data_IF_395105564706
#
_entry.id   IF_395105564706
#
_cell.length_a   1.000
_cell.length_b   1.000
_cell.length_c   1.000
_cell.angle_alpha   90.00
_cell.angle_beta   90.00
_cell.angle_gamma   90.00
#
_symmetry.space_group_name_H-M   'P 1'
#
loop_
_entity.id
_entity.type
_entity.pdbx_description
1 polymer ?
#
# COMPACT_ATOMS: atom_id res chain seq x y z
N UNK A 1 17.26 -8.47 -20.34
CA UNK A 1 16.04 -7.95 -19.55
C UNK A 1 15.96 -6.72 -19.86
N UNK A 2 17.02 -5.86 -20.34
CA UNK A 2 17.14 -4.30 -20.45
C UNK A 2 17.12 -4.23 -22.08
N UNK A 3 17.57 -5.70 -22.55
CA UNK A 3 16.77 -5.08 -24.13
C UNK A 3 15.14 -4.71 -24.43
N UNK A 4 14.44 -5.98 -23.58
CA UNK A 4 13.40 -6.36 -24.02
C UNK A 4 12.42 -5.09 -22.79
N UNK A 5 13.00 -4.55 -21.79
CA UNK A 5 13.05 -3.10 -21.07
C UNK A 5 12.47 -1.77 -22.31
N UNK A 6 13.66 -1.99 -23.22
CA UNK A 6 14.02 -0.88 -24.28
C UNK A 6 12.99 -1.33 -25.00
N UNK A 7 12.77 -2.26 -25.72
CA UNK A 7 11.36 -2.33 -26.52
C UNK A 7 10.27 -2.37 -26.18
N UNK A 8 9.59 -2.87 -25.40
CA UNK A 8 8.48 -2.66 -24.75
C UNK A 8 8.60 -0.93 -24.45
N UNK A 9 9.59 -0.29 -24.18
CA UNK A 9 9.37 1.54 -23.99
C UNK A 9 8.91 1.89 -25.29
N UNK A 10 9.60 1.50 -26.41
CA UNK A 10 9.32 1.68 -27.71
C UNK A 10 8.08 1.70 -28.38
N UNK A 11 7.59 0.30 -27.74
CA UNK A 11 6.62 -0.12 -27.97
C UNK A 11 5.36 1.05 -27.64
N UNK A 12 5.32 1.36 -26.24
CA UNK A 12 4.56 2.21 -26.22
C UNK A 12 4.66 3.87 -26.69
N UNK A 13 5.36 4.40 -26.56
CA UNK A 13 6.06 5.34 -27.71
C UNK A 13 5.89 5.72 -29.10
N UNK A 14 5.90 4.56 -29.52
CA UNK A 14 6.08 4.96 -30.94
C UNK A 14 4.29 4.46 -31.73
N UNK A 15 3.92 5.52 -32.77
CA UNK A 15 2.52 5.34 -33.47
C UNK A 15 2.97 4.15 -34.14
N UNK A 16 3.59 3.61 -34.69
CA UNK A 16 3.96 2.21 -35.24
C UNK A 16 4.24 0.99 -34.60
N UNK A 17 2.81 0.57 -33.61
CA UNK A 17 2.96 -0.42 -32.87
C UNK A 17 2.87 -1.97 -33.52
N UNK A 18 2.54 -2.14 -34.55
CA UNK A 18 2.72 -3.76 -35.37
C UNK A 18 4.17 -4.03 -35.32
N UNK A 19 5.00 -3.00 -36.04
CA UNK A 19 6.44 -3.49 -36.27
C UNK A 19 7.17 -3.74 -35.06
N UNK A 20 7.00 -2.78 -34.08
CA UNK A 20 7.91 -3.09 -32.79
C UNK A 20 6.90 -4.30 -31.83
N UNK A 21 5.99 -4.25 -32.12
CA UNK A 21 5.39 -5.48 -30.88
C UNK A 21 5.83 -6.96 -31.54
N UNK A 22 5.81 -7.21 -32.62
CA UNK A 22 6.86 -8.68 -33.78
C UNK A 22 7.53 -8.87 -32.72
N UNK A 23 8.85 -7.35 -33.02
CA UNK A 23 10.14 -7.29 -33.06
C UNK A 23 10.14 -7.86 -31.14
N UNK A 24 9.41 -7.34 -30.34
CA UNK A 24 9.26 -7.95 -28.84
C UNK A 24 8.89 -9.29 -28.77
N UNK A 25 7.79 -9.85 -29.53
CA UNK A 25 6.90 -10.79 -29.73
C UNK A 25 8.34 -11.98 -30.28
N UNK A 26 8.81 -11.91 -31.28
CA UNK A 26 10.30 -12.91 -31.97
C UNK A 26 11.11 -12.63 -30.78
N UNK A 27 11.22 -11.76 -30.17
CA UNK A 27 12.60 -11.85 -29.20
C UNK A 27 12.08 -12.67 -27.97
N UNK A 28 10.67 -12.91 -26.93
CA UNK A 28 10.37 -13.63 -26.28
C UNK A 28 9.95 -14.68 -26.44
N UNK A 29 9.72 -15.26 -27.98
CA UNK A 29 9.51 -16.52 -28.34
C UNK A 29 10.61 -17.20 -28.13
N UNK A 30 11.92 -16.86 -28.96
CA UNK A 30 12.95 -17.64 -28.88
C UNK A 30 13.92 -17.65 -27.24
N UNK A 31 13.13 -17.59 -26.04
CA UNK A 31 13.73 -17.49 -24.83
C UNK A 31 13.81 -18.96 -24.50
N UNK A 32 14.68 -19.19 -24.08
CA UNK A 32 14.38 -20.35 -23.20
C UNK A 32 13.74 -20.51 -22.36
N UNK A 33 12.99 -21.70 -21.38
CA UNK A 33 12.21 -21.64 -20.44
C UNK A 33 12.78 -20.76 -19.20
N UNK A 34 13.99 -21.10 -18.82
CA UNK A 34 14.92 -20.71 -17.90
C UNK A 34 15.15 -19.17 -18.00
N UNK A 35 15.31 -18.70 -19.30
CA UNK A 35 15.50 -17.65 -19.59
C UNK A 35 14.51 -16.39 -19.21
N UNK A 36 12.97 -17.00 -20.06
CA UNK A 36 11.72 -16.72 -19.75
C UNK A 36 10.93 -16.59 -18.52
N UNK A 37 11.48 -17.33 -17.41
CA UNK A 37 10.86 -17.82 -15.87
C UNK A 37 11.72 -16.25 -15.44
N UNK A 38 13.78 -16.15 -15.35
CA UNK A 38 14.45 -14.78 -15.32
C UNK A 38 13.68 -13.77 -15.79
N UNK A 39 13.02 -13.63 -16.62
CA UNK A 39 12.73 -12.46 -17.41
C UNK A 39 11.55 -12.24 -16.69
N UNK A 40 10.37 -13.16 -16.56
CA UNK A 40 9.42 -12.68 -15.65
C UNK A 40 9.66 -12.19 -14.23
N UNK A 41 9.95 -13.00 -13.18
CA UNK A 41 10.74 -12.90 -12.32
C UNK A 41 11.20 -11.75 -12.27
N UNK A 42 11.93 -11.32 -13.40
CA UNK A 42 12.84 -9.58 -12.86
C UNK A 42 11.83 -8.47 -13.30
N UNK A 43 10.48 -8.62 -13.94
CA UNK A 43 9.91 -7.79 -13.87
C UNK A 43 8.42 -7.90 -13.10
N UNK A 44 8.29 -8.95 -12.30
CA UNK A 44 7.58 -8.63 -10.97
C UNK A 44 8.30 -8.25 -9.91
N UNK A 45 9.53 -8.45 -9.68
CA UNK A 45 10.39 -7.68 -8.77
C UNK A 45 10.55 -5.98 -9.15
N UNK A 46 10.53 -5.74 -10.51
CA UNK A 46 10.68 -3.99 -11.08
C UNK A 46 9.14 -3.81 -10.79
N UNK A 47 8.19 -4.24 -10.78
CA UNK A 47 6.84 -4.10 -10.68
C UNK A 47 6.58 -3.20 -9.13
N UNK A 48 7.32 -4.23 -8.41
CA UNK A 48 7.19 -3.71 -6.82
C UNK A 48 7.80 -2.99 -6.25
N UNK A 49 9.38 -2.58 -6.58
CA UNK A 49 10.09 -1.82 -6.92
C UNK A 49 9.19 -0.13 -7.12
N UNK A 50 8.10 -0.30 -8.25
CA UNK A 50 7.96 0.97 -8.55
C UNK A 50 7.41 1.28 -8.11
N UNK A 51 6.17 0.53 -6.90
CA UNK A 51 4.92 0.28 -6.09
C UNK A 51 5.86 1.31 -4.73
N UNK A 52 6.78 0.55 -4.04
CA UNK A 52 7.93 1.18 -3.27
C UNK A 52 8.13 2.89 -3.73
N UNK A 53 8.98 2.70 -4.94
CA UNK A 53 9.24 4.07 -5.15
C UNK A 53 8.40 5.30 -5.09
N UNK A 54 7.01 4.69 -5.56
CA UNK A 54 5.78 5.20 -5.29
C UNK A 54 5.13 5.95 -4.18
N UNK A 55 5.03 5.04 -3.48
CA UNK A 55 4.57 4.77 -2.09
C UNK A 55 5.83 6.37 -1.22
N UNK A 56 7.21 6.09 -1.38
CA UNK A 56 7.85 6.48 -0.79
C UNK A 56 7.80 8.27 -1.18
N UNK A 57 7.55 8.26 -2.28
CA UNK A 57 7.22 9.49 -3.83
C UNK A 57 6.24 10.28 -2.87
N UNK A 58 5.25 9.56 -2.49
CA UNK A 58 3.67 9.93 -2.07
C UNK A 58 4.55 10.60 -0.49
N UNK A 59 4.95 9.71 0.78
CA UNK A 59 5.38 10.33 1.61
C UNK A 59 6.26 11.52 1.73
N UNK A 60 7.23 11.39 0.74
CA UNK A 60 7.73 12.58 0.91
C UNK A 60 7.22 13.78 0.58
N UNK A 61 6.11 13.93 -0.42
CA UNK A 61 5.76 14.53 -0.72
C UNK A 61 4.60 15.41 0.35
N UNK A 62 4.49 14.31 1.25
CA UNK A 62 3.21 14.75 2.28
C UNK A 62 3.95 15.50 3.18
N UNK A 63 5.43 14.94 3.79
CA UNK A 63 6.37 15.71 4.21
C UNK A 63 6.36 16.63 4.11
N UNK A 64 6.76 17.49 2.67
CA UNK A 64 7.21 18.91 1.95
C UNK A 64 5.68 19.10 2.12
N UNK A 65 4.81 19.20 1.97
CA UNK A 65 3.26 19.87 2.16
C UNK A 65 3.75 20.67 3.75
N UNK A 66 3.43 19.62 4.50
CA UNK A 66 3.36 19.78 6.42
C UNK A 66 4.50 20.76 6.39
N UNK A 67 6.15 20.66 6.21
CA UNK A 67 6.73 21.73 6.05
C UNK A 67 6.67 22.91 5.02
N UNK A 68 6.02 23.01 4.05
CA UNK A 68 6.43 24.77 3.33
C UNK A 68 4.97 25.33 3.46
N UNK A 69 3.71 24.55 3.79
CA UNK A 69 2.67 24.93 4.20
C UNK A 69 2.07 25.98 2.50
N UNK A 70 2.63 25.75 1.54
CA UNK A 70 2.61 26.17 -0.07
C UNK A 70 2.16 25.09 -0.82
N UNK A 71 0.93 25.04 -1.79
CA UNK A 71 1.04 23.49 -2.63
C UNK A 71 0.93 24.13 -4.08
N UNK A 72 1.57 23.24 -4.95
CA UNK A 72 1.36 23.31 -6.31
C UNK A 72 0.15 22.56 -6.27
N UNK A 73 -0.77 23.03 -7.26
CA UNK A 73 -2.34 22.41 -6.85
C UNK A 73 -2.82 21.02 -7.75
N UNK A 74 -1.67 20.46 -7.87
CA UNK A 74 -1.99 19.65 -8.87
C UNK A 74 -2.03 18.05 -8.87
N UNK A 75 -1.87 17.33 -7.93
CA UNK A 75 -1.48 15.82 -7.84
C UNK A 75 -2.34 15.35 -6.49
N UNK A 76 -1.94 15.85 -5.57
CA UNK A 76 -2.49 15.58 -4.37
C UNK A 76 -3.40 16.10 -3.28
N UNK A 77 -4.46 15.09 -3.29
CA UNK A 77 -5.63 16.22 -2.64
C UNK A 77 -5.46 15.82 -1.28
N UNK A 78 -5.18 16.63 -0.34
CA UNK A 78 -5.41 16.17 1.05
C UNK A 78 -6.51 16.98 2.01
N UNK A 79 -6.47 16.07 3.01
CA UNK A 79 -7.61 15.86 3.75
C UNK A 79 -7.84 17.66 4.07
N UNK A 80 -6.85 18.59 4.35
CA UNK A 80 -7.60 19.80 4.95
C UNK A 80 -7.49 20.43 3.98
N UNK A 81 -7.06 20.24 2.46
CA UNK A 81 -7.32 21.13 1.48
C UNK A 81 -9.04 20.73 0.81
N UNK A 82 -9.38 19.71 0.96
CA UNK A 82 -11.09 19.38 0.54
C UNK A 82 -11.83 20.23 1.58
N UNK A 83 -11.25 19.62 3.39
CA UNK A 83 -12.00 20.56 4.40
C UNK A 83 -11.94 22.19 3.87
N UNK A 84 -10.82 22.85 3.71
CA UNK A 84 -10.85 23.79 3.40
C UNK A 84 -11.73 24.65 2.26
N UNK A 85 -11.47 23.35 1.03
CA UNK A 85 -12.28 24.19 0.04
C UNK A 85 -14.22 23.99 0.60
N UNK A 86 -14.44 23.37 1.19
CA UNK A 86 -15.96 23.50 1.99
C UNK A 86 -15.99 24.30 2.62
N UNK A 87 -15.01 24.42 3.90
CA UNK A 87 -15.52 25.79 4.66
C UNK A 87 -15.13 27.42 3.96
N UNK A 88 -14.25 27.49 2.71
CA UNK A 88 -14.59 28.29 1.88
C UNK A 88 -15.53 29.09 0.75
N UNK A 89 -16.39 27.27 0.82
CA UNK A 89 -17.87 27.46 0.38
C UNK A 89 -18.59 28.13 0.94
N UNK A 90 -19.45 29.24 0.46
CA UNK A 90 -19.94 29.63 1.16
C UNK A 90 -21.58 29.64 0.98
N UNK A 91 -22.03 28.87 0.36
CA UNK A 91 -23.19 27.95 -0.29
C UNK A 91 -23.52 27.16 1.22
N UNK A 92 -22.61 26.37 1.21
CA UNK A 92 -22.74 25.64 2.84
C UNK A 92 -22.28 25.86 3.81
N UNK A 93 -23.46 26.05 4.75
CA UNK A 93 -23.45 26.51 6.40
C UNK A 93 -21.91 25.76 6.88
N UNK A 94 -21.30 26.22 7.80
CA UNK A 94 -20.68 25.41 8.33
C UNK A 94 -21.03 24.46 9.24
N UNK A 95 -22.32 24.97 10.11
CA UNK A 95 -23.01 23.70 11.15
C UNK A 95 -23.64 22.56 10.36
N UNK A 96 -23.73 22.43 9.16
CA UNK A 96 -24.29 21.90 8.19
C UNK A 96 -22.75 20.84 7.62
N UNK A 97 -21.80 21.63 7.52
CA UNK A 97 -20.41 20.46 7.63
C UNK A 97 -19.91 19.70 8.68
N UNK A 98 -20.16 20.28 9.84
CA UNK A 98 -20.05 19.69 10.73
C UNK A 98 -20.82 18.39 11.19
N UNK A 99 -22.15 18.59 10.66
CA UNK A 99 -23.53 17.61 11.03
C UNK A 99 -23.25 16.52 10.41
N UNK A 100 -22.54 16.82 8.77
CA UNK A 100 -22.29 15.88 7.93
C UNK A 100 -21.09 15.20 8.13
N UNK A 101 -20.05 16.04 8.90
CA UNK A 101 -18.97 15.20 9.29
C UNK A 101 -19.06 14.39 10.51
N UNK A 102 -20.30 14.63 11.13
CA UNK A 102 -19.98 13.75 12.62
C UNK A 102 -20.73 12.26 12.13
N UNK A 103 -21.57 12.61 11.46
CA UNK A 103 -22.20 11.20 10.34
C UNK A 103 -21.30 10.69 9.41
N UNK A 104 -20.45 10.87 8.99
CA UNK A 104 -19.66 10.14 8.35
C UNK A 104 -19.34 8.30 8.74
N UNK A 105 -19.81 7.39 7.62
CA UNK A 105 -19.57 5.91 8.44
C UNK A 105 -18.94 5.65 6.75
N UNK A 106 -17.42 5.39 6.78
CA UNK A 106 -16.62 4.88 5.70
C UNK A 106 -16.56 3.32 6.20
N UNK A 107 -16.79 1.92 5.64
CA UNK A 107 -16.96 1.08 5.58
C UNK A 107 -15.41 0.18 4.79
N UNK A 108 -14.38 0.13 5.54
CA UNK A 108 -13.58 -0.64 4.66
C UNK A 108 -13.83 -1.84 5.23
N UNK A 109 -13.91 -2.59 3.75
CA UNK A 109 -13.44 -4.19 3.89
C UNK A 109 -12.18 -4.81 3.22
N UNK A 110 -12.03 -5.34 4.17
CA UNK A 110 -10.43 -6.83 3.86
C UNK A 110 -11.05 -7.58 3.41
N UNK A 111 -10.25 -8.18 1.95
CA UNK A 111 -10.78 -8.83 1.36
C UNK A 111 -9.66 -9.93 0.83
N UNK A 112 -9.89 -10.91 0.80
CA UNK A 112 -8.44 -11.92 0.41
C UNK A 112 -8.61 -12.23 -1.42
N UNK A 113 -7.27 -11.62 -1.96
CA UNK A 113 -6.73 -11.80 -3.40
C UNK A 113 -6.52 -13.02 -3.30
N UNK A 114 -6.88 -14.03 -4.29
CA UNK A 114 -6.28 -15.64 -4.57
C UNK A 114 -5.35 -15.73 -4.99
N UNK A 115 -5.02 -14.66 -5.44
CA UNK A 115 -3.42 -14.23 -6.18
C UNK A 115 -2.23 -14.33 -5.13
N UNK A 116 -2.59 -13.72 -3.71
CA UNK A 116 -1.58 -13.11 -3.10
C UNK A 116 -0.76 -14.44 -2.14
N UNK A 117 -0.32 -15.40 -3.04
CA UNK A 117 0.22 -16.25 -2.83
C UNK A 117 1.96 -16.19 -2.41
N UNK A 118 2.40 -14.39 -2.15
CA UNK A 118 3.43 -14.24 -1.66
C UNK A 118 3.83 -14.53 -0.22
N UNK A 119 5.44 -15.10 -0.36
CA UNK A 119 6.13 -15.69 0.85
C UNK A 119 5.89 -13.84 2.01
N UNK A 120 5.35 -14.33 3.03
CA UNK A 120 5.41 -13.36 3.81
C UNK A 120 7.42 -12.67 4.54
N UNK A 121 8.07 -13.16 4.43
CA UNK A 121 9.61 -13.36 3.67
C UNK A 121 9.69 -11.90 2.81
N UNK A 122 9.56 -12.16 1.63
CA UNK A 122 9.10 -10.84 0.70
C UNK A 122 8.76 -10.11 1.15
N UNK A 123 7.40 -9.75 1.73
CA UNK A 123 6.63 -8.64 2.13
C UNK A 123 7.56 -7.65 3.19
N UNK A 124 8.19 -8.85 4.04
CA UNK A 124 9.41 -8.16 5.29
C UNK A 124 10.63 -7.62 4.30
N UNK A 125 10.81 -8.05 3.25
CA UNK A 125 12.23 -7.48 2.58
C UNK A 125 11.72 -6.58 1.64
N UNK A 126 10.61 -6.08 1.04
CA UNK A 126 10.33 -4.67 0.43
C UNK A 126 10.16 -3.85 1.37
N UNK A 127 9.30 -4.37 2.85
CA UNK A 127 9.50 -2.97 4.35
C UNK A 127 11.25 -2.99 3.91
N UNK A 128 11.90 -3.96 4.84
CA UNK A 128 13.23 -3.77 4.53
C UNK A 128 13.49 -2.52 3.44
N UNK A 129 13.36 -2.70 2.60
CA UNK A 129 14.06 -2.26 1.09
C UNK A 129 13.22 -0.46 1.01
N UNK A 130 12.13 -0.58 1.67
CA UNK A 130 11.23 1.25 1.68
C UNK A 130 12.34 1.60 2.74
N UNK A 131 12.42 0.82 4.31
CA UNK A 131 13.05 1.79 5.05
C UNK A 131 14.71 2.66 4.77
N UNK A 132 15.49 1.71 4.28
CA UNK A 132 16.84 1.66 3.49
C UNK A 132 16.74 2.98 2.40
N UNK A 133 15.94 3.43 1.70
CA UNK A 133 15.88 3.93 1.07
C UNK A 133 15.23 5.67 1.52
N UNK A 134 14.78 5.19 2.01
CA UNK A 134 13.83 6.05 3.17
C UNK A 134 15.11 7.05 4.19
N UNK A 135 16.28 6.07 4.66
CA UNK A 135 16.88 6.83 5.24
C UNK A 135 18.43 7.02 4.30
N UNK A 136 18.21 6.35 2.95
CA UNK A 136 18.92 7.35 2.02
C UNK A 136 18.82 8.92 1.09
N UNK A 137 17.65 8.74 1.58
CA UNK A 137 16.98 10.14 1.38
C UNK A 137 17.34 11.08 2.84
N UNK A 138 17.11 10.66 3.87
CA UNK A 138 17.27 11.70 4.93
C UNK A 138 19.46 12.13 4.92
N UNK A 139 20.10 10.75 4.09
CA UNK A 139 21.49 10.83 4.13
C UNK A 139 22.12 11.38 3.10
N UNK A 140 21.50 12.02 2.13
CA UNK A 140 21.62 12.49 0.87
C UNK A 140 23.12 13.34 0.55
N UNK A 141 23.51 13.83 1.89
CA UNK A 141 24.95 14.51 2.04
C UNK A 141 25.82 14.10 2.66
N UNK A 142 25.73 13.11 2.62
CA UNK A 142 26.97 12.15 3.25
C UNK A 142 27.46 10.79 2.51
N UNK A 143 28.37 11.40 1.94
CA UNK A 143 28.04 9.82 0.70
C UNK A 143 28.86 8.54 1.61
N UNK A 144 29.79 8.53 2.51
CA UNK A 144 29.77 7.45 2.91
C UNK A 144 29.07 6.38 3.61
N UNK A 145 27.83 6.94 4.37
CA UNK A 145 26.69 6.66 4.79
C UNK A 145 25.72 5.99 3.39
N UNK A 146 25.75 7.10 2.10
CA UNK A 146 25.59 6.69 1.17
C UNK A 146 25.64 4.81 0.76
N UNK A 147 27.11 5.01 0.74
CA UNK A 147 27.71 3.53 0.26
C UNK A 147 27.80 2.60 0.77
N UNK A 148 27.27 2.53 2.37
CA UNK A 148 27.14 1.53 3.08
C UNK A 148 25.02 1.40 3.03
N UNK A 149 24.31 2.21 3.16
CA UNK A 149 22.90 1.47 2.51
C UNK A 149 22.90 1.32 0.79
N UNK A 150 23.79 1.69 -0.16
CA UNK A 150 23.80 1.13 -1.35
C UNK A 150 24.33 -0.39 -1.08
N UNK A 151 24.68 -0.41 -0.39
CA UNK A 151 25.62 -1.99 -0.69
C UNK A 151 23.66 -2.91 0.60
N UNK A 152 23.99 -2.49 1.79
CA UNK A 152 22.71 -3.05 2.10
C UNK A 152 21.88 -3.39 1.33
N UNK A 153 21.37 -2.34 0.68
CA UNK A 153 19.98 -2.03 -1.18
C UNK A 153 20.47 -3.68 -1.99
N UNK A 154 21.64 -3.56 -2.04
CA UNK A 154 21.87 -4.73 -2.95
C UNK A 154 22.12 -5.79 -2.19
N UNK A 155 22.34 -6.06 -1.11
CA UNK A 155 22.14 -7.31 -0.28
C UNK A 155 20.57 -8.34 -0.40
N UNK A 156 19.92 -6.89 0.27
CA UNK A 156 18.54 -7.20 0.27
C UNK A 156 17.94 -7.52 -1.59
N UNK A 157 18.61 -6.76 -2.33
CA UNK A 157 18.10 -7.17 -3.49
C UNK A 157 18.65 -9.16 -4.18
N UNK A 158 19.63 -8.95 -3.88
CA UNK A 158 20.37 -10.49 -3.66
C UNK A 158 19.61 -11.66 -2.85
N UNK A 159 19.42 -11.23 -1.90
CA UNK A 159 18.15 -12.02 -1.14
C UNK A 159 17.14 -11.98 -1.69
N UNK A 160 15.99 -11.07 -2.24
CA UNK A 160 15.08 -11.64 -2.86
C UNK A 160 14.78 -11.77 -3.89
N UNK A 161 16.11 -12.01 -4.73
CA UNK A 161 16.38 -12.45 -5.96
C UNK A 161 16.77 -14.38 -6.30
N UNK A 162 17.04 -14.89 -4.86
CA UNK A 162 17.27 -15.70 -4.64
C UNK A 162 16.50 -16.69 -3.64
N UNK A 163 15.06 -15.81 -3.49
CA UNK A 163 14.28 -16.17 -2.52
C UNK A 163 13.13 -16.57 -3.46
N UNK A 164 12.16 -17.89 -3.14
CA UNK A 164 11.35 -18.67 -4.15
C UNK A 164 9.78 -17.47 -3.81
N UNK A 165 9.27 -16.77 -4.70
CA UNK A 165 8.20 -15.98 -4.59
C UNK A 165 7.12 -16.50 -4.48
N UNK A 166 6.79 -17.61 -4.33
CA UNK A 166 5.68 -18.43 -4.28
C UNK A 166 5.54 -19.79 -3.12
N UNK A 167 4.54 -19.54 -1.94
CA UNK A 167 4.41 -20.90 -1.69
C UNK A 167 4.12 -22.22 -2.27
N UNK A 168 4.69 -23.14 -1.85
CA UNK A 168 4.63 -24.78 -2.48
C UNK A 168 3.01 -24.79 -1.57
N UNK A 169 2.20 -24.60 -0.57
CA UNK A 169 1.29 -24.87 -0.35
C UNK A 169 0.41 -23.65 -0.52
N UNK A 170 -0.89 -24.31 -0.91
CA UNK A 170 -1.77 -22.57 -0.99
C UNK A 170 -2.48 -22.74 0.03
N UNK A 171 -2.33 -21.09 0.76
CA UNK A 171 -2.96 -20.47 1.94
C UNK A 171 -4.39 -21.17 2.45
N UNK A 172 -4.44 -21.33 3.36
CA UNK A 172 -6.04 -21.89 4.32
C UNK A 172 -6.50 -20.02 4.37
N UNK A 173 -8.26 -20.12 4.72
CA UNK A 173 -8.49 -19.48 5.05
C UNK A 173 -8.59 -18.56 6.31
N UNK A 174 -8.20 -19.65 7.09
CA UNK A 174 -7.51 -18.94 8.88
C UNK A 174 -6.09 -18.33 8.15
N UNK A 175 -5.21 -18.74 7.06
CA UNK A 175 -4.10 -18.09 7.02
C UNK A 175 -4.05 -16.53 6.15
N UNK A 176 -5.21 -16.15 5.50
CA UNK A 176 -5.41 -15.31 4.56
C UNK A 176 -5.83 -14.22 6.11
N UNK A 177 -6.60 -14.77 6.56
CA UNK A 177 -7.46 -13.71 7.84
C UNK A 177 -6.05 -13.49 8.58
N UNK A 178 -5.04 -13.97 9.01
CA UNK A 178 -4.02 -13.83 9.82
C UNK A 178 -3.34 -12.51 9.61
N UNK A 179 -2.68 -12.44 7.72
CA UNK A 179 -2.34 -11.79 6.50
C UNK A 179 -3.45 -10.61 7.11
N UNK A 180 -4.66 -10.47 6.90
CA UNK A 180 -5.64 -9.55 6.53
C UNK A 180 -5.09 -8.54 8.31
N UNK A 181 -5.36 -9.43 8.99
CA UNK A 181 -5.13 -8.69 10.28
C UNK A 181 -3.77 -8.24 10.60
N UNK A 182 -2.78 -8.55 9.71
CA UNK A 182 -1.22 -7.91 10.27
C UNK A 182 -1.12 -6.74 9.96
N UNK A 183 -2.37 -5.99 8.70
CA UNK A 183 -2.02 -5.24 8.05
C UNK A 183 -2.82 -3.87 9.32
N UNK A 184 -4.22 -4.57 10.11
CA UNK A 184 -4.43 -3.53 11.39
C UNK A 184 -3.02 -3.74 12.27
N UNK A 185 -2.54 -4.35 12.81
CA UNK A 185 -1.37 -4.36 13.75
C UNK A 185 -0.45 -3.33 13.03
N UNK A 186 0.52 -3.56 12.17
CA UNK A 186 1.62 -3.26 11.76
C UNK A 186 1.22 -1.38 10.92
N UNK A 187 0.22 -1.16 10.60
CA UNK A 187 -0.47 0.03 9.68
C UNK A 187 -1.30 1.12 10.22
N UNK A 188 -2.59 0.43 10.29
CA UNK A 188 -3.90 0.82 10.85
C UNK A 188 -4.14 1.24 11.90
N UNK A 189 -3.61 0.53 12.82
CA UNK A 189 -3.72 0.48 14.25
C UNK A 189 -2.96 2.06 14.88
N UNK A 190 -1.78 2.41 14.33
CA UNK A 190 -1.52 3.54 14.74
C UNK A 190 -1.49 5.06 13.21
N UNK A 191 -2.36 4.63 12.59
CA UNK A 191 -2.38 5.54 11.51
C UNK A 191 -3.75 5.89 11.64
N UNK A 192 -5.18 5.15 11.95
CA UNK A 192 -6.14 5.44 12.00
C UNK A 192 -6.60 6.58 13.31
N UNK A 193 -5.74 6.39 14.50
CA UNK A 193 -5.75 7.65 15.28
C UNK A 193 -5.23 9.18 14.60
N UNK A 194 -4.25 8.91 14.11
CA UNK A 194 -4.21 9.70 13.68
C UNK A 194 -4.23 10.88 12.29
N UNK A 195 -5.11 9.70 11.89
CA UNK A 195 -6.29 10.89 11.12
C UNK A 195 -7.50 11.09 11.36
N UNK A 196 -8.03 10.57 12.67
CA UNK A 196 -9.01 11.22 13.74
C UNK A 196 -8.36 12.42 14.36
N UNK A 197 -7.56 12.81 15.01
CA UNK A 197 -6.36 14.04 15.19
C UNK A 197 -6.44 15.02 14.07
N UNK A 198 -6.45 14.63 13.33
CA UNK A 198 -5.61 15.87 12.04
C UNK A 198 -7.08 16.23 11.65
N UNK A 199 -7.74 15.55 11.13
CA UNK A 199 -9.56 15.81 11.26
C UNK A 199 -10.37 16.64 12.32
N UNK A 200 -9.79 15.98 13.97
CA UNK A 200 -10.56 17.30 14.72
C UNK A 200 -10.00 18.53 14.61
N UNK A 201 -8.80 18.51 14.52
CA UNK A 201 -7.92 19.79 14.59
C UNK A 201 -8.06 21.29 12.94
N UNK A 202 -8.59 20.28 12.13
CA UNK A 202 -9.36 20.41 10.86
C UNK A 202 -10.61 21.69 11.78
N UNK A 203 -11.26 20.97 12.16
CA UNK A 203 -12.51 21.37 12.81
C UNK A 203 -12.61 21.93 13.67
N UNK A 204 -11.71 21.91 14.67
CA UNK A 204 -11.17 23.14 16.14
C UNK A 204 -10.21 24.44 14.84
N UNK A 205 -10.03 24.21 14.21
CA UNK A 205 -9.17 25.47 13.81
C UNK A 205 -10.22 26.73 12.85
N UNK A 206 -11.45 25.53 11.80
CA UNK A 206 -12.36 26.58 11.19
C UNK A 206 -13.48 26.35 11.59
N UNK A 207 -13.81 26.16 12.81
CA UNK A 207 -15.49 26.26 13.43
C UNK A 207 -15.01 26.76 14.97
N UNK A 208 -14.41 26.30 15.60
CA UNK A 208 -13.46 26.56 17.02
C UNK A 208 -14.18 25.21 17.80
N UNK A 209 -14.84 24.22 17.43
CA UNK A 209 -15.76 22.90 18.12
C UNK A 209 -14.92 21.78 17.05
N UNK A 210 -14.31 21.04 18.53
CA UNK A 210 -14.05 19.68 17.80
C UNK A 210 -15.03 18.61 17.55
N UNK A 211 -14.75 17.38 16.90
CA UNK A 211 -15.51 16.30 16.31
C UNK A 211 -15.77 15.52 17.77
N UNK A 212 -17.11 15.11 18.22
CA UNK A 212 -17.30 14.41 19.68
C UNK A 212 -16.52 13.02 19.53
N UNK A 213 -16.72 12.84 20.71
CA UNK A 213 -15.45 12.39 21.33
C UNK A 213 -15.88 11.05 20.87
N UNK A 214 -16.75 10.41 20.99
CA UNK A 214 -17.01 8.89 20.33
C UNK A 214 -16.93 8.80 18.74
N UNK A 215 -16.85 9.85 18.13
CA UNK A 215 -16.56 9.98 16.46
C UNK A 215 -15.85 9.04 16.10
N UNK A 216 -16.41 7.80 15.41
CA UNK A 216 -15.91 6.42 14.93
C UNK A 216 -16.10 6.72 13.37
N UNK A 217 -15.74 7.46 12.40
CA UNK A 217 -16.32 7.68 10.67
C UNK A 217 -15.59 6.38 10.28
N UNK A 218 -14.72 5.52 10.32
CA UNK A 218 -13.96 4.39 10.05
C UNK A 218 -14.22 3.15 10.74
N UNK A 219 -14.91 2.20 9.79
CA UNK A 219 -15.59 1.21 10.10
C UNK A 219 -14.67 -0.41 9.48
N UNK A 220 -13.80 -1.17 10.10
CA UNK A 220 -13.61 -2.32 9.33
C UNK A 220 -14.48 -3.75 9.28
N UNK A 221 -14.38 -4.50 8.72
CA UNK A 221 -14.95 -5.61 8.23
C UNK A 221 -13.97 -6.61 7.33
N UNK A 222 -14.03 -7.70 7.48
CA UNK A 222 -13.08 -8.55 6.67
C UNK A 222 -14.34 -9.50 5.99
N UNK A 223 -14.10 -9.99 5.10
CA UNK A 223 -14.73 -10.94 3.92
C UNK A 223 -13.98 -12.90 4.25
N UNK A 224 -12.52 -12.50 4.66
CA UNK A 224 -11.64 -13.75 5.31
C UNK A 224 -11.87 -14.60 5.85
N UNK A 225 -11.90 -15.70 5.32
CA UNK A 225 -13.12 -16.86 6.38
C UNK A 225 -14.66 -16.80 6.87
N UNK A 226 -15.12 -15.80 6.21
CA UNK A 226 -16.48 -15.51 6.50
C UNK A 226 -17.25 -15.79 4.98
N UNK A 227 -16.83 -15.03 4.15
CA UNK A 227 -17.11 -15.27 2.42
C UNK A 227 -16.72 -16.35 1.96
N UNK A 228 -17.85 -17.38 1.90
CA UNK A 228 -18.20 -18.37 1.27
C UNK A 228 -17.44 -18.85 -0.37
N UNK A 229 -18.41 -18.12 -0.68
CA UNK A 229 -18.34 -18.11 -2.69
C UNK A 229 -17.92 -19.41 -3.49
N UNK A 230 -18.59 -20.33 -2.62
CA UNK A 230 -18.35 -21.28 -3.40
C UNK A 230 -17.22 -22.38 -2.55
N UNK A 231 -16.29 -21.60 -1.86
CA UNK A 231 -15.34 -22.12 -1.61
C UNK A 231 -15.43 -23.32 -0.69
N UNK A 232 -15.32 -24.82 -0.81
CA UNK A 232 -15.75 -25.55 0.43
C UNK A 232 -14.57 -26.06 1.68
N UNK A 233 -13.43 -24.77 1.51
CA UNK A 233 -12.85 -24.86 2.64
C UNK A 233 -13.31 -23.89 4.03
N UNK A 234 -14.22 -22.84 3.51
CA UNK A 234 -14.75 -21.80 4.70
C UNK A 234 -15.72 -22.54 5.01
N UNK A 235 -15.38 -23.27 5.76
CA UNK A 235 -16.68 -23.89 7.00
C UNK A 235 -17.25 -23.04 8.17
N UNK A 236 -17.87 -23.35 8.63
CA UNK A 236 -18.58 -22.54 9.98
C UNK A 236 -17.76 -22.70 10.87
N UNK A 237 -17.20 -23.82 10.83
CA UNK A 237 -15.92 -23.86 11.82
C UNK A 237 -14.83 -22.73 11.85
N UNK A 238 -14.26 -22.69 10.55
CA UNK A 238 -13.42 -22.02 10.15
C UNK A 238 -14.15 -20.25 10.33
N UNK A 239 -15.06 -19.92 9.97
CA UNK A 239 -15.40 -18.49 10.24
C UNK A 239 -15.52 -18.40 12.18
N UNK A 240 -15.93 -19.83 12.59
CA UNK A 240 -15.54 -19.20 14.32
C UNK A 240 -14.14 -19.18 14.34
N UNK A 241 -13.33 -19.68 14.02
CA UNK A 241 -11.69 -19.77 14.32
C UNK A 241 -11.46 -18.38 14.34
N UNK A 242 -11.82 -17.82 12.88
CA UNK A 242 -11.65 -16.27 12.39
C UNK A 242 -11.73 -15.43 13.38
N UNK A 243 -13.02 -15.19 13.76
CA UNK A 243 -13.74 -14.29 14.45
C UNK A 243 -13.10 -14.61 15.81
N UNK A 244 -12.61 -15.80 16.19
CA UNK A 244 -11.86 -15.64 17.68
C UNK A 244 -10.61 -15.14 17.94
N UNK A 245 -9.81 -15.22 16.33
CA UNK A 245 -8.40 -14.82 15.87
C UNK A 245 -8.53 -13.49 16.28
N UNK A 246 -9.54 -12.72 15.08
CA UNK A 246 -9.71 -11.36 14.97
C UNK A 246 -9.70 -10.56 16.61
N UNK A 247 -10.66 -11.29 17.36
CA UNK A 247 -10.93 -10.86 18.83
C UNK A 247 -9.59 -11.00 19.44
N UNK A 248 -9.31 -12.01 19.11
CA UNK A 248 -7.86 -12.23 19.95
C UNK A 248 -6.62 -11.25 19.96
N UNK A 249 -6.65 -10.74 18.66
CA UNK A 249 -5.49 -9.69 17.72
C UNK A 249 -6.19 -8.49 18.31
N UNK A 250 -7.19 -8.06 18.32
CA UNK A 250 -7.52 -6.68 18.86
C UNK A 250 -7.39 -6.72 20.68
N UNK A 251 -7.27 -7.78 21.23
CA UNK A 251 -7.14 -7.72 22.91
C UNK A 251 -5.98 -7.19 23.13
N UNK A 252 -4.71 -8.08 21.74
CA UNK A 252 -3.08 -7.92 22.12
C UNK A 252 -2.94 -6.34 21.45
N UNK A 253 -3.45 -5.92 20.35
CA UNK A 253 -3.23 -4.45 20.32
C UNK A 253 -3.61 -3.26 21.58
N UNK A 254 -4.69 -4.09 22.59
CA UNK A 254 -5.21 -3.20 23.73
C UNK A 254 -3.98 -3.40 25.28
N UNK A 255 -3.03 -4.17 24.89
CA UNK A 255 -2.48 -5.20 26.11
C UNK A 255 -1.32 -3.66 26.19
#
# INVERSE_FOLDING_TARGET
VEDIRRLSKANIANINKKKSYKKLSNKIKNLSPINLFKLTRAFTHFMNFINIAESIDGARKLNEYENKKQIDSNKNIFIEEIFEGFFKNRKISTNKIYDIAKNLNIGIVLTAHPTEVKRRTLILKYHKITEILEQRDLLKKYPSKLKILDKKLFDEFTIIWNTDELKRSRPTPPDEARWGLAIIEDSLWETIPKVYRRLNDIFVKNIGKGLPKNFNPIEFGSWMGGDRDGNPNVTAKVTKEVILLSRWEAAKLYE
#
